data_IF_813844754801
#
_entry.id   IF_813844754801
#
_cell.length_a   1.000
_cell.length_b   1.000
_cell.length_c   1.000
_cell.angle_alpha   90.00
_cell.angle_beta   90.00
_cell.angle_gamma   90.00
#
_symmetry.space_group_name_H-M   'P 1'
#
loop_
_entity.id
_entity.type
_entity.pdbx_description
1 polymer ?
#
# COMPACT_ATOMS: atom_id res chain seq x y z
N UNK A 1 19.40 19.56 -23.76
CA UNK A 1 19.03 18.56 -24.46
C UNK A 1 19.28 17.08 -23.69
N UNK A 2 17.20 16.10 -24.03
CA UNK A 2 18.47 14.57 -23.74
C UNK A 2 18.97 14.24 -24.33
N UNK A 3 19.90 13.36 -24.27
CA UNK A 3 20.84 13.11 -24.45
C UNK A 3 20.38 11.66 -25.46
N UNK A 4 20.15 12.05 -27.04
CA UNK A 4 19.54 10.95 -28.21
C UNK A 4 19.97 9.83 -27.62
N UNK A 5 21.40 9.51 -27.69
CA UNK A 5 21.82 7.91 -27.16
C UNK A 5 21.34 7.41 -26.16
N UNK A 6 21.15 8.25 -24.78
CA UNK A 6 20.20 8.22 -23.72
C UNK A 6 18.78 7.92 -24.17
N UNK A 7 18.11 8.19 -24.75
CA UNK A 7 16.58 8.12 -24.74
C UNK A 7 16.43 7.24 -25.99
N UNK A 8 17.89 6.72 -27.04
CA UNK A 8 17.70 4.97 -27.98
C UNK A 8 17.90 3.93 -26.89
N UNK A 9 18.68 4.17 -25.70
CA UNK A 9 19.61 3.53 -24.73
C UNK A 9 17.66 2.92 -23.64
N UNK A 10 17.09 3.68 -23.10
CA UNK A 10 15.95 3.90 -22.36
C UNK A 10 14.72 3.33 -23.70
N UNK A 11 14.25 3.74 -24.30
CA UNK A 11 13.65 2.68 -25.67
C UNK A 11 14.45 1.64 -25.47
N UNK A 12 15.38 0.84 -25.95
CA UNK A 12 16.25 -0.20 -26.07
C UNK A 12 15.51 -1.28 -25.00
N UNK A 13 16.15 -0.77 -23.61
CA UNK A 13 15.16 -1.43 -22.57
C UNK A 13 14.47 -1.68 -22.13
N UNK A 14 13.47 -0.27 -22.54
CA UNK A 14 11.42 -0.86 -21.99
C UNK A 14 11.30 -1.94 -22.64
N UNK A 15 11.86 -2.10 -23.95
CA UNK A 15 11.09 -2.91 -24.82
C UNK A 15 12.13 -4.49 -24.78
N UNK A 16 13.11 -4.73 -24.02
CA UNK A 16 13.20 -6.28 -24.19
C UNK A 16 13.34 -6.67 -22.46
N UNK A 17 12.56 -7.29 -22.37
CA UNK A 17 12.13 -7.78 -20.42
C UNK A 17 13.45 -9.33 -20.52
N UNK A 18 14.32 -9.63 -21.31
CA UNK A 18 15.28 -9.95 -21.04
C UNK A 18 16.55 -9.40 -20.59
N UNK A 19 16.56 -7.92 -20.95
CA UNK A 19 17.75 -7.04 -20.95
C UNK A 19 17.15 -6.14 -19.34
N UNK A 20 16.22 -6.22 -18.99
CA UNK A 20 15.44 -5.69 -17.89
C UNK A 20 15.68 -6.47 -16.81
N UNK A 21 15.58 -7.95 -16.96
CA UNK A 21 15.70 -8.95 -15.58
C UNK A 21 17.36 -9.20 -15.74
N UNK A 22 18.34 -8.50 -17.05
CA UNK A 22 19.90 -8.88 -16.78
C UNK A 22 20.61 -7.71 -15.81
N UNK A 23 19.73 -6.33 -16.30
CA UNK A 23 19.93 -5.28 -15.83
C UNK A 23 19.29 -4.50 -14.27
N UNK A 24 18.41 -5.17 -14.26
CA UNK A 24 17.15 -4.47 -12.92
C UNK A 24 17.70 -5.01 -11.40
N UNK A 25 18.55 -5.93 -11.41
CA UNK A 25 18.47 -6.54 -9.96
C UNK A 25 20.57 -6.35 -9.54
N UNK A 26 21.13 -5.42 -10.23
CA UNK A 26 22.54 -5.16 -10.12
C UNK A 26 22.36 -3.61 -9.67
N UNK A 27 22.76 -4.25 -8.21
CA UNK A 27 22.64 -3.09 -7.00
C UNK A 27 23.65 -2.24 -7.22
N UNK A 28 25.29 -2.50 -7.67
CA UNK A 28 26.18 -1.74 -7.77
C UNK A 28 26.30 -0.74 -9.05
N UNK A 29 26.51 0.48 -8.52
CA UNK A 29 26.66 1.29 -9.71
C UNK A 29 27.42 1.56 -11.01
N UNK A 30 28.40 1.07 -10.97
CA UNK A 30 29.71 0.56 -11.41
C UNK A 30 29.38 -0.30 -12.15
N UNK A 31 29.00 -1.69 -11.49
CA UNK A 31 28.82 -2.84 -12.28
C UNK A 31 27.45 -2.72 -13.29
N UNK A 32 26.30 -2.15 -13.09
CA UNK A 32 25.51 -1.69 -13.83
C UNK A 32 25.82 -0.53 -14.58
N UNK A 33 26.54 0.42 -14.57
CA UNK A 33 26.39 1.46 -15.33
C UNK A 33 27.54 0.78 -17.04
N UNK A 34 28.56 -0.46 -16.60
CA UNK A 34 29.48 -1.26 -17.50
C UNK A 34 28.55 -1.95 -18.14
N UNK A 35 27.53 -2.98 -17.61
CA UNK A 35 26.40 -3.84 -18.47
C UNK A 35 25.79 -2.87 -19.14
N UNK A 36 24.91 -1.68 -18.63
CA UNK A 36 24.31 -1.10 -19.53
C UNK A 36 24.84 -0.12 -20.53
N UNK A 37 26.27 0.08 -20.69
CA UNK A 37 27.05 0.48 -21.70
C UNK A 37 27.61 -0.77 -22.79
N UNK A 38 27.68 -1.95 -22.34
CA UNK A 38 27.39 -2.92 -22.76
C UNK A 38 26.13 -2.99 -24.02
N UNK A 39 25.09 -3.11 -23.09
CA UNK A 39 23.70 -3.10 -24.28
C UNK A 39 23.57 -2.31 -25.32
N UNK A 40 24.43 -1.37 -24.60
CA UNK A 40 24.15 0.02 -25.80
C UNK A 40 24.86 -0.29 -26.79
N UNK A 41 26.55 -0.32 -26.52
CA UNK A 41 27.06 -0.87 -27.39
C UNK A 41 26.62 -1.73 -28.52
N UNK A 42 26.08 -3.14 -28.02
CA UNK A 42 25.87 -4.24 -28.55
C UNK A 42 24.72 -3.92 -29.25
N UNK A 43 23.58 -3.12 -29.06
CA UNK A 43 22.83 -2.24 -29.67
C UNK A 43 23.34 -0.92 -30.90
N UNK A 44 24.15 -0.59 -31.07
CA UNK A 44 24.92 0.35 -31.93
C UNK A 44 24.87 1.44 -31.58
N UNK A 45 24.38 1.79 -30.11
CA UNK A 45 24.22 3.13 -29.57
C UNK A 45 25.90 3.45 -28.56
N UNK A 46 26.37 4.89 -29.24
CA UNK A 46 27.51 4.68 -28.55
C UNK A 46 27.62 5.48 -26.42
N UNK A 47 27.27 4.60 -25.80
CA UNK A 47 27.48 5.23 -24.51
C UNK A 47 28.68 4.76 -23.38
N UNK A 48 29.50 5.78 -23.07
CA UNK A 48 30.65 5.62 -22.08
C UNK A 48 29.82 5.00 -20.39
N UNK A 49 30.57 3.99 -20.15
CA UNK A 49 30.17 3.58 -18.77
C UNK A 49 30.59 4.86 -17.12
N UNK A 50 31.05 5.62 -17.50
CA UNK A 50 30.91 6.50 -16.80
C UNK A 50 30.54 7.30 -17.33
N UNK A 51 30.12 7.70 -18.23
CA UNK A 51 28.44 8.88 -18.45
C UNK A 51 27.21 8.20 -18.09
N UNK A 52 27.07 6.82 -18.04
CA UNK A 52 25.85 6.67 -16.91
C UNK A 52 25.98 5.90 -15.72
N UNK A 53 26.93 5.73 -14.97
CA UNK A 53 27.65 5.99 -13.81
C UNK A 53 27.11 7.62 -12.99
N UNK A 54 27.78 8.63 -13.99
CA UNK A 54 27.59 9.71 -13.28
C UNK A 54 25.84 10.10 -13.75
N UNK A 55 24.68 10.07 -14.58
CA UNK A 55 23.50 10.14 -14.90
C UNK A 55 22.74 9.57 -13.53
N UNK A 56 23.51 8.23 -12.69
CA UNK A 56 23.44 7.45 -11.69
C UNK A 56 22.63 8.60 -10.44
N UNK A 57 23.84 9.41 -10.50
CA UNK A 57 24.07 10.45 -9.58
C UNK A 57 22.70 11.65 -9.41
N UNK A 58 22.83 12.09 -10.91
CA UNK A 58 21.73 13.17 -11.48
C UNK A 58 20.73 12.60 -12.25
N UNK A 59 20.56 11.88 -12.27
CA UNK A 59 19.50 10.63 -12.88
C UNK A 59 18.46 12.18 -13.79
N UNK A 60 18.34 12.14 -14.83
CA UNK A 60 17.76 13.14 -15.84
C UNK A 60 15.47 13.07 -14.64
N UNK A 61 14.97 13.50 -15.38
CA UNK A 61 13.26 13.12 -14.98
C UNK A 61 12.97 12.09 -15.56
N UNK A 62 12.27 11.84 -15.05
CA UNK A 62 11.26 10.25 -15.78
C UNK A 62 10.50 10.87 -17.34
N UNK A 63 10.68 10.68 -18.50
CA UNK A 63 9.58 10.72 -19.34
C UNK A 63 8.25 10.30 -18.98
N UNK A 64 7.50 11.29 -19.32
CA UNK A 64 6.05 11.14 -19.78
C UNK A 64 5.57 10.05 -21.19
N UNK A 65 5.76 8.55 -21.12
CA UNK A 65 5.34 7.84 -22.69
C UNK A 65 3.56 7.52 -23.04
N UNK A 66 3.12 8.37 -23.60
CA UNK A 66 2.10 8.00 -24.13
C UNK A 66 1.93 6.31 -25.03
N UNK A 67 1.09 5.72 -24.84
CA UNK A 67 0.84 4.24 -25.45
C UNK A 67 1.83 3.39 -24.78
N UNK A 68 2.60 4.04 -23.73
CA UNK A 68 3.71 2.63 -23.48
C UNK A 68 2.25 1.52 -22.32
N UNK A 69 2.39 0.42 -23.45
CA UNK A 69 2.17 -0.57 -21.95
C UNK A 69 3.03 -1.00 -21.25
N UNK A 70 3.35 -0.91 -19.75
CA UNK A 70 4.56 -1.09 -18.90
C UNK A 70 4.36 -2.89 -18.81
N UNK A 71 5.24 -3.67 -19.43
CA UNK A 71 5.69 -4.75 -19.05
C UNK A 71 5.25 -5.47 -17.52
N UNK A 72 5.08 -6.59 -17.46
CA UNK A 72 5.13 -7.30 -16.05
C UNK A 72 6.85 -6.86 -14.84
N UNK A 73 5.96 -6.67 -13.94
CA UNK A 73 7.18 -6.24 -12.89
C UNK A 73 7.19 -5.02 -12.70
N UNK A 74 6.78 -4.05 -13.41
CA UNK A 74 6.52 -2.51 -13.25
C UNK A 74 5.27 -2.35 -12.36
N UNK A 75 5.93 -2.06 -11.29
CA UNK A 75 4.50 -1.34 -10.67
C UNK A 75 4.87 0.23 -10.37
N UNK A 76 3.02 0.48 -9.94
CA UNK A 76 2.90 1.86 -10.18
C UNK A 76 3.48 2.57 -8.68
N UNK A 77 4.38 3.63 -8.68
CA UNK A 77 5.06 4.05 -7.51
C UNK A 77 4.80 5.55 -6.90
N UNK A 78 3.77 6.11 -8.20
CA UNK A 78 3.47 7.85 -7.97
C UNK A 78 2.29 8.00 -8.32
N UNK A 79 1.07 8.74 -8.27
CA UNK A 79 0.18 9.13 -8.93
C UNK A 79 0.38 10.74 -8.89
N UNK A 80 0.75 11.90 -9.69
CA UNK A 80 1.33 13.00 -9.83
C UNK A 80 0.35 13.62 -10.95
N UNK A 81 1.07 14.75 -11.02
CA UNK A 81 0.42 16.05 -11.70
C UNK A 81 1.65 16.30 -12.86
N UNK A 82 1.20 16.24 -14.12
CA UNK A 82 2.22 17.23 -15.03
C UNK A 82 1.73 17.63 -16.12
N UNK A 83 1.98 19.13 -16.04
CA UNK A 83 1.43 19.63 -17.48
C UNK A 83 -0.08 20.02 -17.01
N UNK A 84 -0.57 19.45 -15.79
CA UNK A 84 -2.28 19.68 -15.80
C UNK A 84 -2.70 17.98 -15.68
N UNK A 85 -2.31 17.27 -16.52
CA UNK A 85 -2.62 15.69 -16.43
C UNK A 85 -2.34 14.87 -15.40
N UNK A 86 -3.18 14.20 -15.04
CA UNK A 86 -2.61 12.90 -13.99
C UNK A 86 -1.89 11.95 -14.85
N UNK A 87 -0.26 11.62 -13.61
CA UNK A 87 0.30 10.55 -14.63
C UNK A 87 0.80 9.27 -13.70
N UNK A 88 0.72 8.66 -14.19
CA UNK A 88 1.37 7.45 -13.17
C UNK A 88 3.08 7.44 -13.16
N UNK A 89 4.03 7.14 -12.37
CA UNK A 89 4.92 6.72 -12.31
C UNK A 89 5.38 5.46 -11.87
N UNK A 90 6.77 5.09 -12.58
CA UNK A 90 6.88 3.31 -13.27
C UNK A 90 7.83 2.90 -12.57
N UNK A 91 7.94 2.21 -11.32
CA UNK A 91 9.58 1.30 -10.97
C UNK A 91 9.23 -0.09 -11.49
N UNK A 92 10.43 -0.66 -11.84
CA UNK A 92 10.85 -2.02 -12.04
C UNK A 92 10.73 -2.53 -10.76
N UNK A 93 9.67 -3.62 -10.25
CA UNK A 93 10.25 -4.59 -8.65
C UNK A 93 10.87 -6.11 -9.53
N UNK A 94 10.43 -6.19 -10.74
CA UNK A 94 10.73 -6.95 -11.68
C UNK A 94 10.05 -8.92 -10.67
N UNK A 95 11.22 -9.04 -10.34
CA UNK A 95 10.34 -10.76 -9.39
C UNK A 95 10.16 -10.47 -8.07
N UNK A 96 10.89 -9.30 -7.22
CA UNK A 96 10.70 -9.16 -5.68
C UNK A 96 9.43 -8.93 -5.01
N UNK A 97 9.35 -9.92 -4.90
CA UNK A 97 8.01 -9.57 -3.66
C UNK A 97 7.38 -8.60 -3.01
N UNK A 98 6.43 -8.28 -2.27
CA UNK A 98 5.99 -7.09 -1.57
C UNK A 98 6.10 -7.61 0.26
N UNK A 99 7.13 -7.48 1.01
CA UNK A 99 6.97 -8.53 1.85
C UNK A 99 7.33 -7.12 3.07
N UNK A 100 7.96 -5.82 3.20
CA UNK A 100 7.62 -4.97 3.92
C UNK A 100 6.45 -4.46 4.33
N UNK A 101 6.64 -4.20 5.56
CA UNK A 101 5.43 -3.33 6.45
C UNK A 101 4.65 -2.89 5.70
N UNK A 102 4.40 -1.21 4.37
CA UNK A 102 4.19 -1.18 3.92
C UNK A 102 4.64 -0.95 2.60
N UNK A 103 4.01 -0.22 1.34
CA UNK A 103 4.44 0.01 0.53
C UNK A 103 5.23 0.65 -0.10
N UNK A 104 5.67 2.08 0.76
CA UNK A 104 6.55 3.18 0.21
C UNK A 104 7.96 2.44 0.69
N UNK A 105 7.92 1.59 1.80
CA UNK A 105 9.23 0.65 2.14
C UNK A 105 9.72 0.02 0.72
N UNK A 106 8.73 -1.02 0.07
CA UNK A 106 8.95 -1.27 -0.48
C UNK A 106 9.25 -0.13 -2.11
N UNK A 107 9.02 0.91 -2.22
CA UNK A 107 9.47 1.88 -2.47
C UNK A 107 10.34 2.30 -2.89
N UNK A 108 10.76 2.58 -1.37
CA UNK A 108 12.25 3.17 -1.13
C UNK A 108 13.72 2.28 -1.55
N UNK A 109 13.15 0.80 -1.30
CA UNK A 109 14.29 -0.47 -1.42
C UNK A 109 14.65 -0.47 -3.56
N UNK A 110 13.39 -0.37 -4.46
CA UNK A 110 13.04 -0.25 -5.36
C UNK A 110 13.68 0.98 -6.37
N UNK A 111 13.87 2.06 -5.66
CA UNK A 111 14.19 3.68 -5.81
C UNK A 111 15.81 3.29 -5.77
N UNK A 112 16.09 2.72 -4.67
CA UNK A 112 17.70 2.33 -4.60
C UNK A 112 18.30 1.85 -6.05
N UNK A 113 17.56 0.82 -6.14
CA UNK A 113 18.36 0.09 -7.46
C UNK A 113 18.69 0.94 -8.75
N UNK A 114 20.35 0.45 -9.33
CA UNK A 114 20.47 2.12 -10.64
C UNK A 114 19.42 1.59 -11.55
N UNK A 115 18.95 0.79 -11.98
CA UNK A 115 18.30 0.19 -12.84
C UNK A 115 16.90 1.58 -12.87
N UNK A 116 16.32 1.42 -12.03
CA UNK A 116 14.69 2.81 -11.09
C UNK A 116 15.49 3.75 -11.61
N UNK A 117 16.91 4.08 -11.27
CA UNK A 117 16.68 5.72 -11.23
C UNK A 117 17.58 6.23 -13.04
N UNK A 118 17.52 5.44 -14.27
CA UNK A 118 17.93 5.55 -15.50
C UNK A 118 16.58 5.24 -16.29
N UNK A 119 16.15 4.05 -15.87
CA UNK A 119 14.63 3.72 -16.68
C UNK A 119 13.21 4.37 -15.88
N UNK A 120 13.35 4.54 -15.07
CA UNK A 120 11.72 4.69 -14.62
C UNK A 120 11.48 5.88 -15.70
N UNK A 121 10.09 5.71 -15.61
CA UNK A 121 9.40 6.41 -16.78
C UNK A 121 7.45 6.52 -16.12
N UNK A 122 6.84 7.36 -16.53
CA UNK A 122 5.63 7.90 -16.79
C UNK A 122 4.26 7.80 -17.50
N UNK A 123 3.30 7.11 -17.19
CA UNK A 123 2.30 6.85 -18.45
C UNK A 123 0.77 7.99 -18.08
N UNK A 124 -0.01 8.14 -18.41
CA UNK A 124 -0.97 8.82 -18.48
C UNK A 124 -2.08 8.27 -17.95
N UNK A 125 -2.56 8.83 -16.72
CA UNK A 125 -3.87 7.94 -15.95
C UNK A 125 -4.39 7.88 -16.71
N UNK A 126 -5.04 7.90 -17.54
CA UNK A 126 -6.27 7.37 -18.49
C UNK A 126 -5.50 6.37 -19.15
N UNK A 127 -4.76 5.62 -19.61
CA UNK A 127 -3.87 4.46 -19.99
C UNK A 127 -4.06 3.27 -19.39
N UNK A 128 -4.38 3.91 -18.02
CA UNK A 128 -4.32 2.27 -16.62
C UNK A 128 -5.14 1.34 -16.87
N UNK A 129 -6.47 1.86 -17.15
CA UNK A 129 -7.68 0.79 -17.31
C UNK A 129 -7.28 -0.02 -18.91
N UNK A 130 -7.02 0.44 -19.62
CA UNK A 130 -6.50 -0.45 -21.02
C UNK A 130 -5.36 -1.02 -20.49
N UNK A 131 -4.28 -0.74 -20.12
CA UNK A 131 -3.27 -1.65 -19.59
C UNK A 131 -3.76 -2.68 -18.24
N UNK A 132 -4.56 -2.61 -17.53
CA UNK A 132 -5.05 -3.46 -16.54
C UNK A 132 -5.67 -4.02 -17.46
N UNK A 133 -6.73 -4.42 -18.01
CA UNK A 133 -7.20 -4.83 -18.93
C UNK A 133 -6.41 -6.02 -19.79
N UNK A 134 -5.34 -5.43 -20.15
CA UNK A 134 -3.86 -6.53 -21.21
C UNK A 134 -3.73 -7.46 -19.82
N UNK A 135 -3.65 -7.88 -18.80
CA UNK A 135 -3.37 -8.08 -17.46
C UNK A 135 -4.02 -9.45 -17.40
N UNK A 136 -3.60 -10.54 -17.60
CA UNK A 136 -3.97 -11.99 -17.42
C UNK A 136 -3.46 -12.76 -16.52
N UNK A 137 -4.05 -13.50 -15.73
CA UNK A 137 -5.67 -13.22 -15.85
C UNK A 137 -6.41 -12.07 -14.64
N UNK A 138 -7.05 -11.30 -15.50
CA UNK A 138 -8.03 -10.01 -14.47
C UNK A 138 -8.08 -10.38 -13.12
N UNK A 139 -7.56 -9.70 -12.28
CA UNK A 139 -6.75 -9.77 -10.71
C UNK A 139 -7.59 -8.72 -9.96
N UNK A 140 -8.94 -9.05 -9.19
CA UNK A 140 -9.54 -8.78 -7.84
C UNK A 140 -8.97 -9.27 -6.87
N UNK A 141 -8.78 -8.44 -5.32
CA UNK A 141 -7.98 -8.62 -4.13
C UNK A 141 -9.43 -10.03 -3.61
N UNK A 142 -8.52 -11.37 -3.38
CA UNK A 142 -9.56 -11.92 -2.45
C UNK A 142 -9.83 -11.76 -1.29
N UNK A 143 -9.45 -10.02 -0.71
CA UNK A 143 -9.52 -9.81 0.99
C UNK A 143 -9.10 -8.43 1.24
N UNK A 144 -9.78 -7.37 1.08
CA UNK A 144 -9.67 -6.18 1.39
C UNK A 144 -9.46 -5.77 2.78
N UNK A 145 -8.39 -5.69 3.82
CA UNK A 145 -7.68 -4.91 4.98
C UNK A 145 -8.26 -3.49 5.36
N UNK A 146 -9.40 -3.20 6.25
CA UNK A 146 -9.28 -1.65 6.67
C UNK A 146 -9.19 -2.18 8.05
N UNK A 147 -9.15 -0.52 8.61
CA UNK A 147 -8.57 -0.25 9.84
C UNK A 147 -8.25 0.65 10.88
N UNK A 148 -8.82 0.77 12.18
CA UNK A 148 -8.56 2.05 13.05
C UNK A 148 -7.22 2.66 13.01
N UNK A 149 -6.04 2.62 12.62
CA UNK A 149 -4.89 2.82 12.76
C UNK A 149 -4.15 1.80 14.13
N UNK A 150 -2.84 1.73 14.51
CA UNK A 150 -2.24 1.21 15.41
C UNK A 150 -2.87 0.10 16.05
N UNK A 151 -4.09 -0.80 15.40
CA UNK A 151 -4.75 -1.95 15.67
C UNK A 151 -4.45 -3.44 15.50
N UNK A 152 -3.05 -3.21 14.85
CA UNK A 152 -2.34 -4.77 14.62
C UNK A 152 -2.75 -5.24 13.12
N UNK A 153 -2.70 -4.29 12.06
CA UNK A 153 -3.34 -4.68 10.56
C UNK A 153 -2.00 -4.57 10.24
N UNK A 154 -0.72 -3.74 10.68
CA UNK A 154 0.53 -4.67 10.06
C UNK A 154 0.72 -5.98 10.08
N UNK A 155 0.71 -6.13 11.36
CA UNK A 155 1.01 -7.39 11.83
C UNK A 155 -0.27 -8.85 10.57
N UNK A 156 -1.11 -8.56 10.61
CA UNK A 156 -1.71 -9.02 9.44
C UNK A 156 -1.76 -8.79 8.10
N UNK A 157 -1.18 -7.98 7.59
CA UNK A 157 -0.49 -7.53 6.40
C UNK A 157 0.94 -8.39 6.52
N UNK A 158 1.46 -8.62 7.29
CA UNK A 158 2.99 -9.46 7.63
C UNK A 158 2.89 -10.89 7.22
N UNK A 159 1.60 -11.32 8.11
CA UNK A 159 1.35 -12.69 8.22
C UNK A 159 0.60 -12.96 6.94
N UNK A 160 0.34 -12.21 6.16
CA UNK A 160 -0.69 -12.51 4.80
C UNK A 160 0.77 -12.49 3.73
N UNK A 161 1.85 -11.62 4.01
CA UNK A 161 2.95 -11.72 3.13
C UNK A 161 4.05 -12.75 3.46
N UNK A 162 3.72 -13.11 4.27
CA UNK A 162 4.65 -14.31 4.67
C UNK A 162 5.01 -15.56 3.38
N UNK A 163 3.92 -16.27 3.16
CA UNK A 163 3.79 -17.72 2.10
C UNK A 163 3.81 -17.04 0.79
N UNK A 164 4.63 -17.72 -0.11
CA UNK A 164 5.24 -17.07 -1.41
C UNK A 164 4.13 -17.17 -2.28
N UNK A 165 2.99 -17.38 -1.86
CA UNK A 165 1.86 -17.73 -2.91
C UNK A 165 1.04 -16.31 -2.98
N UNK A 166 0.85 -15.67 -2.20
CA UNK A 166 0.20 -14.47 -1.75
C UNK A 166 0.43 -13.18 -1.89
N UNK A 167 0.45 -12.23 -2.76
CA UNK A 167 0.63 -10.66 -2.73
C UNK A 167 -0.38 -10.38 -1.89
N UNK A 168 0.82 -9.50 -0.80
CA UNK A 168 0.39 -8.39 0.27
C UNK A 168 0.51 -7.02 -0.50
N UNK A 169 -0.40 -6.32 -0.81
CA UNK A 169 -0.18 -4.78 -0.95
C UNK A 169 -0.86 -4.10 0.50
N UNK A 170 0.10 -3.34 0.50
CA UNK A 170 0.18 -2.87 1.98
C UNK A 170 0.34 -0.96 2.20
N UNK A 171 -0.82 -0.25 2.45
CA UNK A 171 -1.38 0.93 2.17
C UNK A 171 -0.32 1.65 0.97
N UNK A 172 -0.32 1.34 -0.42
CA UNK A 172 0.07 1.87 -1.41
C UNK A 172 -0.61 3.49 -1.65
N UNK A 173 0.04 4.35 -1.62
CA UNK A 173 -0.15 5.47 -1.67
C UNK A 173 -1.12 6.02 -3.39
N UNK A 174 -0.38 5.26 -4.74
CA UNK A 174 -1.44 5.25 -5.63
C UNK A 174 -2.81 4.64 -5.77
N UNK A 175 -3.45 4.10 -4.70
CA UNK A 175 -4.66 3.79 -4.42
C UNK A 175 -5.46 4.95 -3.57
N UNK A 176 -4.83 5.53 -2.61
CA UNK A 176 -5.04 7.04 -2.08
C UNK A 176 -5.33 7.97 -3.02
N UNK A 177 -3.94 8.00 -3.95
CA UNK A 177 -4.34 9.13 -5.10
C UNK A 177 -5.78 8.96 -5.88
N UNK A 178 -6.06 7.41 -6.10
CA UNK A 178 -7.05 7.21 -6.95
C UNK A 178 -8.62 7.74 -6.09
N UNK A 179 -8.60 7.64 -5.09
CA UNK A 179 -9.82 7.85 -4.60
C UNK A 179 -9.89 9.08 -4.38
N UNK A 180 -8.64 9.92 -4.10
CA UNK A 180 -8.81 11.59 -3.57
C UNK A 180 -8.84 12.55 -4.89
N UNK A 181 -9.17 11.59 -5.98
CA UNK A 181 -9.50 12.48 -7.23
C UNK A 181 -10.98 13.13 -7.33
N UNK A 182 -10.63 14.66 -7.18
CA UNK A 182 -12.02 15.30 -6.64
C UNK A 182 -12.54 15.60 -7.81
N UNK A 183 -11.91 15.57 -9.44
CA UNK A 183 -12.95 16.37 -10.52
C UNK A 183 -13.44 14.41 -11.38
N UNK A 184 -13.47 13.18 -10.97
CA UNK A 184 -13.55 12.11 -11.12
C UNK A 184 -15.35 11.97 -9.99
N UNK A 185 -16.18 11.28 -11.16
CA UNK A 185 -17.58 10.35 -10.75
C UNK A 185 -16.92 9.29 -10.12
N UNK A 186 -17.70 8.68 -9.02
CA UNK A 186 -17.79 7.44 -8.33
C UNK A 186 -17.53 6.15 -9.34
N UNK A 187 -18.15 6.07 -10.73
CA UNK A 187 -17.88 4.96 -11.25
C UNK A 187 -16.32 4.95 -11.90
N UNK A 188 -16.10 6.11 -12.76
CA UNK A 188 -14.42 6.32 -13.34
C UNK A 188 -13.69 6.20 -12.06
N UNK A 189 -14.09 6.66 -10.92
CA UNK A 189 -13.15 6.42 -9.60
C UNK A 189 -12.92 4.93 -9.23
N UNK A 190 -13.91 4.12 -9.51
CA UNK A 190 -13.91 2.56 -9.34
C UNK A 190 -13.60 1.88 -10.15
N UNK A 191 -13.52 2.35 -11.53
CA UNK A 191 -12.75 1.93 -12.72
C UNK A 191 -11.36 2.02 -12.66
N UNK A 192 -10.92 3.09 -12.34
CA UNK A 192 -9.40 3.61 -11.64
C UNK A 192 -8.86 2.76 -10.81
N UNK A 193 -9.43 2.53 -10.06
CA UNK A 193 -9.09 1.27 -8.66
C UNK A 193 -9.15 0.23 -9.05
N UNK A 194 -10.32 -0.26 -9.39
CA UNK A 194 -10.04 -1.53 -10.03
C UNK A 194 -8.29 -1.97 -10.83
N UNK A 195 -8.50 -0.64 -11.56
CA UNK A 195 -7.24 -1.23 -12.71
C UNK A 195 -5.76 -1.07 -11.66
N UNK A 196 -6.41 0.33 -10.57
CA UNK A 196 -4.48 0.51 -9.94
C UNK A 196 -4.81 -0.95 -8.88
N UNK A 197 -5.38 -1.50 -8.42
CA UNK A 197 -5.68 -2.83 -7.78
C UNK A 197 -4.99 -3.95 -8.32
N UNK A 198 -5.92 -4.27 -9.89
CA UNK A 198 -5.24 -5.31 -10.61
C UNK A 198 -3.84 -5.22 -10.96
N UNK A 199 -3.05 -4.05 -11.10
CA UNK A 199 -1.40 -3.81 -11.31
C UNK A 199 -0.65 -3.75 -10.35
N UNK A 200 -0.82 -3.76 -9.54
CA UNK A 200 -0.80 -3.52 -7.84
C UNK A 200 -0.28 -5.05 -7.21
N UNK A 201 -1.52 -5.81 -7.65
CA UNK A 201 -2.00 -7.12 -7.44
C UNK A 201 -1.57 -7.99 -8.92
N UNK A 202 -0.88 -7.87 -9.80
CA UNK A 202 0.17 -8.45 -10.87
C UNK A 202 0.40 -9.97 -10.69
N UNK A 203 0.25 -11.02 -11.35
CA UNK A 203 1.32 -12.04 -11.20
C UNK A 203 2.36 -11.78 -11.79
N UNK A 204 3.62 -11.84 -10.46
CA UNK A 204 4.77 -11.53 -11.14
C UNK A 204 6.04 -12.66 -11.32
N UNK A 205 5.31 -13.52 -9.97
CA UNK A 205 6.08 -14.60 -9.78
C UNK A 205 5.20 -16.41 -10.13
N UNK A 206 5.78 -17.35 -10.14
CA UNK A 206 5.14 -18.63 -10.80
C UNK A 206 4.43 -19.10 -9.31
N UNK A 207 3.22 -19.44 -9.17
CA UNK A 207 2.35 -19.21 -8.23
C UNK A 207 1.83 -18.93 -6.97
N UNK A 208 1.80 -17.74 -7.96
CA UNK A 208 1.18 -16.22 -7.13
C UNK A 208 -0.41 -16.41 -7.24
N UNK A 209 -1.01 -16.41 -6.08
CA UNK A 209 -2.76 -16.61 -7.07
C UNK A 209 -3.31 -16.58 -5.47
N UNK A 210 -2.74 -15.82 -4.18
CA UNK A 210 -3.87 -15.09 -3.34
C UNK A 210 -3.35 -13.43 -3.90
N UNK A 211 -4.29 -12.39 -3.40
CA UNK A 211 -3.59 -11.10 -3.13
C UNK A 211 -5.14 -10.41 -2.04
N UNK A 212 -4.09 -9.83 -1.41
CA UNK A 212 -4.77 -8.95 -0.21
C UNK A 212 -4.16 -7.16 -0.27
N UNK A 213 -5.43 -6.55 0.26
CA UNK A 213 -5.31 -5.42 0.17
C UNK A 213 -5.41 -4.48 1.29
N UNK A 214 -4.25 -4.40 2.10
CA UNK A 214 -4.34 -3.32 3.09
C UNK A 214 -4.29 -2.16 3.17
N UNK A 215 -5.65 -1.15 3.26
CA UNK A 215 -5.74 0.17 2.86
C UNK A 215 -5.32 1.16 4.06
N UNK A 216 -5.07 2.14 3.93
CA UNK A 216 -4.54 3.61 4.55
C UNK A 216 -6.14 3.66 5.45
N UNK A 217 -6.25 3.74 6.60
CA UNK A 217 -6.96 3.83 8.08
C UNK A 217 -7.97 4.75 7.14
N UNK A 218 -8.12 5.49 6.96
CA UNK A 218 -9.19 6.64 6.32
C UNK A 218 -10.03 6.33 5.32
N UNK A 219 -9.53 5.29 4.62
CA UNK A 219 -10.15 4.74 3.32
C UNK A 219 -11.41 4.02 4.18
N UNK A 220 -11.64 3.77 5.11
CA UNK A 220 -13.28 3.27 5.76
C UNK A 220 -13.90 4.49 5.79
N UNK A 221 -13.74 5.41 5.11
CA UNK A 221 -14.86 6.88 4.97
C UNK A 221 -15.18 6.42 3.33
N UNK A 222 -14.59 5.78 2.45
CA UNK A 222 -14.65 5.36 1.27
C UNK A 222 -14.90 3.93 1.23
N UNK A 223 -15.52 3.48 1.90
CA UNK A 223 -16.02 1.96 2.32
C UNK A 223 -16.61 1.80 0.87
N UNK A 224 -18.05 2.24 0.63
CA UNK A 224 -18.69 2.44 -0.71
C UNK A 224 -18.02 2.28 -1.73
N UNK A 225 -17.21 3.16 -2.05
CA UNK A 225 -16.20 3.59 -3.45
C UNK A 225 -15.49 2.18 -3.49
N UNK A 226 -14.94 1.52 -2.69
CA UNK A 226 -14.18 -0.14 -2.70
C UNK A 226 -15.28 -1.28 -2.93
N UNK A 227 -16.42 -0.73 -2.31
CA UNK A 227 -17.19 -2.03 -2.69
C UNK A 227 -18.01 -1.74 -4.19
N UNK A 228 -18.22 -0.59 -4.39
CA UNK A 228 -18.54 -0.01 -5.95
C UNK A 228 -17.13 -0.71 -6.97
N UNK A 229 -16.50 -0.54 -6.33
CA UNK A 229 -15.06 -1.10 -7.52
C UNK A 229 -15.13 -3.13 -7.48
N UNK A 230 -14.81 -3.51 -6.29
CA UNK A 230 -14.77 -4.87 -5.70
C UNK A 230 -15.97 -5.45 -5.26
N UNK A 231 -17.33 -5.42 -5.51
CA UNK A 231 -18.75 -5.55 -4.92
C UNK A 231 -18.83 -7.37 -4.11
N UNK A 232 -17.92 -8.34 -4.74
CA UNK A 232 -17.53 -9.75 -4.29
C UNK A 232 -16.65 -9.99 -4.02
N UNK A 233 -15.74 -8.68 -3.25
CA UNK A 233 -14.98 -9.31 -2.57
C UNK A 233 -14.94 -8.81 -0.96
N UNK A 234 -14.65 -10.25 -0.32
CA UNK A 234 -14.69 -9.50 1.25
C UNK A 234 -13.56 -8.68 1.95
N UNK A 235 -13.96 -7.99 2.98
CA UNK A 235 -13.46 -6.97 3.99
C UNK A 235 -13.72 -7.17 5.23
N UNK A 236 -12.30 -6.76 5.80
CA UNK A 236 -12.32 -7.22 7.36
C UNK A 236 -12.25 -5.21 7.92
N UNK A 237 -12.50 -5.16 9.30
CA UNK A 237 -11.89 -4.20 10.04
C UNK A 237 -11.18 -4.33 11.44
N UNK A 238 -10.13 -4.28 11.18
CA UNK A 238 -9.71 -4.24 12.64
C UNK A 238 -9.51 -3.34 13.20
N UNK A 239 -9.62 -3.40 14.38
CA UNK A 239 -9.75 -2.46 15.70
C UNK A 239 -9.30 -2.84 17.09
N UNK A 240 -8.73 -2.07 18.05
CA UNK A 240 -8.42 -2.21 18.96
C UNK A 240 -8.70 -1.13 20.57
N UNK A 241 -8.39 -1.26 21.29
CA UNK A 241 -8.62 -0.38 22.71
C UNK A 241 -8.35 1.29 22.50
N UNK A 242 -9.32 1.89 22.71
CA UNK A 242 -9.21 3.22 22.33
C UNK A 242 -8.10 3.93 22.88
N UNK A 243 -8.11 3.33 24.29
CA UNK A 243 -6.66 4.10 25.10
C UNK A 243 -5.33 3.95 24.61
N UNK A 244 -5.38 2.54 24.06
CA UNK A 244 -3.85 1.71 23.68
C UNK A 244 -3.28 2.40 22.55
N UNK A 245 -4.49 2.64 21.57
CA UNK A 245 -4.45 3.57 20.24
C UNK A 245 -4.25 5.00 20.24
N UNK A 246 -4.58 5.61 21.36
CA UNK A 246 -3.99 6.88 21.48
C UNK A 246 -2.99 6.98 22.30
N UNK A 247 -2.92 6.49 23.20
CA UNK A 247 -1.45 6.55 23.76
C UNK A 247 -0.37 6.12 22.82
N UNK A 248 -0.66 5.25 21.66
CA UNK A 248 0.20 5.20 20.93
C UNK A 248 0.86 6.41 19.81
N UNK A 249 -0.23 7.08 19.27
CA UNK A 249 -0.57 8.45 18.91
C UNK A 249 0.18 9.56 19.81
N UNK A 250 -0.36 9.67 20.77
CA UNK A 250 0.69 10.82 21.71
C UNK A 250 1.70 10.46 21.77
N UNK A 251 2.78 9.03 21.72
CA UNK A 251 4.15 9.09 21.80
C UNK A 251 4.88 9.60 20.55
N UNK A 252 3.74 8.82 19.52
CA UNK A 252 4.17 8.71 18.43
C UNK A 252 3.16 9.06 17.21
N UNK A 253 2.68 10.55 16.74
CA UNK A 253 1.83 10.96 15.51
C UNK A 253 2.11 9.95 14.43
N UNK A 254 1.26 9.44 13.62
CA UNK A 254 1.02 9.29 12.39
C UNK A 254 0.58 10.03 11.45
N UNK A 255 0.93 10.11 10.45
CA UNK A 255 1.02 11.21 9.08
C UNK A 255 -0.75 11.79 9.02
N UNK A 256 -1.43 10.28 9.54
CA UNK A 256 -3.41 11.13 9.28
C UNK A 256 -3.21 11.99 10.92
N UNK A 257 -2.48 12.09 11.48
CA UNK A 257 -3.06 13.28 12.76
C UNK A 257 -2.35 14.44 12.46
N UNK A 258 -1.45 14.47 11.49
CA UNK A 258 -0.90 15.82 10.75
C UNK A 258 -1.51 16.67 9.63
N UNK A 259 -2.01 17.88 10.50
CA UNK A 259 -3.62 18.44 9.25
C UNK A 259 -2.83 19.23 8.08
N UNK A 260 -1.70 19.35 7.92
CA UNK A 260 -0.24 19.60 7.27
C UNK A 260 -0.01 18.64 5.78
N UNK A 261 -0.34 17.56 6.17
CA UNK A 261 0.09 16.03 5.77
C UNK A 261 -1.59 15.67 5.35
N UNK A 262 -2.48 15.57 6.15
CA UNK A 262 -3.52 14.81 6.00
C UNK A 262 -4.97 15.55 6.00
N UNK A 263 -5.57 16.41 5.73
CA UNK A 263 -6.57 17.69 5.37
C UNK A 263 -7.41 17.06 6.29
N UNK A 264 -8.21 17.96 7.39
CA UNK A 264 -8.52 17.52 8.51
C UNK A 264 -9.99 17.46 7.89
N UNK A 265 -10.78 18.42 6.44
CA UNK A 265 -11.80 17.84 5.79
C UNK A 265 -11.86 16.47 5.41
N UNK A 266 -10.95 15.72 5.34
CA UNK A 266 -10.81 14.39 4.58
C UNK A 266 -11.91 13.78 5.82
N UNK A 267 -11.19 14.10 7.23
CA UNK A 267 -12.50 13.48 8.19
C UNK A 267 -13.81 14.12 8.60
N UNK A 268 -14.06 15.03 8.22
CA UNK A 268 -15.36 15.96 7.86
C UNK A 268 -14.43 16.56 9.54
N UNK A 269 -13.63 16.82 9.78
CA UNK A 269 -13.27 17.56 10.77
C UNK A 269 -13.00 19.37 10.69
N UNK A 270 -13.90 20.22 11.07
CA UNK A 270 -13.20 21.89 11.40
C UNK A 270 -12.30 22.22 12.11
N UNK A 271 -11.16 22.53 11.90
CA UNK A 271 -9.72 22.41 12.79
C UNK A 271 -9.99 24.07 12.99
N UNK A 272 -9.85 24.57 14.26
CA UNK A 272 -9.45 26.16 14.43
C UNK A 272 -8.06 26.03 14.12
N UNK A 273 -7.89 27.53 14.12
CA UNK A 273 -6.25 28.05 14.01
C UNK A 273 -5.54 27.41 15.28
N UNK A 274 -5.61 27.01 16.09
CA UNK A 274 -5.33 25.73 16.85
C UNK A 274 -4.41 24.28 16.45
N UNK A 275 -3.01 24.35 17.30
CA UNK A 275 -2.51 23.22 17.02
C UNK A 275 -3.31 21.84 17.22
N UNK A 276 -3.01 20.66 16.78
CA UNK A 276 -4.02 19.93 16.90
C UNK A 276 -3.61 18.91 17.78
N UNK A 277 -4.43 18.75 19.14
CA UNK A 277 -4.33 17.97 19.95
C UNK A 277 -4.60 16.79 20.10
N UNK A 278 -4.91 16.28 21.01
CA UNK A 278 -5.17 14.70 21.53
C UNK A 278 -6.89 14.42 21.06
N UNK A 279 -7.92 15.43 21.33
CA UNK A 279 -8.84 15.44 20.96
C UNK A 279 -9.13 15.68 19.81
N UNK A 280 -8.30 16.38 18.78
CA UNK A 280 -8.26 16.20 17.32
C UNK A 280 -8.07 15.04 16.79
N UNK A 281 -6.42 14.17 17.18
CA UNK A 281 -6.40 13.12 17.02
C UNK A 281 -7.51 11.65 17.60
N UNK A 282 -8.22 11.95 18.50
CA UNK A 282 -9.36 11.31 18.82
C UNK A 282 -10.82 10.95 17.95
N UNK A 283 -11.15 12.76 17.84
CA UNK A 283 -11.45 12.89 16.56
C UNK A 283 -11.36 12.11 14.76
N UNK A 284 -10.44 12.16 14.56
CA UNK A 284 -9.70 11.68 13.32
C UNK A 284 -9.91 9.80 13.68
N UNK A 285 -9.70 9.72 14.73
CA UNK A 285 -9.82 8.09 14.91
C UNK A 285 -11.09 7.49 14.68
N UNK A 286 -12.05 8.49 15.39
CA UNK A 286 -13.68 8.24 15.49
C UNK A 286 -14.02 8.45 13.93
N UNK A 287 -13.94 9.43 13.06
CA UNK A 287 -14.35 9.44 12.00
C UNK A 287 -14.30 8.25 11.12
N UNK A 288 -12.38 7.80 11.29
CA UNK A 288 -12.05 6.07 10.78
C UNK A 288 -12.76 5.50 10.92
N UNK A 289 -13.39 5.30 12.59
CA UNK A 289 -13.68 3.99 12.85
C UNK A 289 -15.62 4.04 12.24
N UNK A 290 -16.33 5.66 12.39
CA UNK A 290 -17.64 5.83 12.09
C UNK A 290 -17.89 5.14 10.32
N UNK A 291 -16.90 5.15 9.90
CA UNK A 291 -16.74 5.15 8.39
C UNK A 291 -17.26 3.23 8.09
N UNK A 292 -16.33 2.74 8.79
CA UNK A 292 -16.77 1.07 8.94
C UNK A 292 -17.69 0.54 9.26
N UNK A 293 -18.34 1.26 10.81
CA UNK A 293 -19.58 1.05 11.34
C UNK A 293 -20.58 1.43 10.50
N UNK A 294 -20.83 2.41 9.59
CA UNK A 294 -21.88 3.17 8.33
C UNK A 294 -22.42 2.34 7.71
N UNK A 295 -21.39 1.61 7.43
CA UNK A 295 -21.37 0.76 5.96
C UNK A 295 -21.44 -1.05 6.02
N UNK A 296 -21.13 -1.05 7.67
CA UNK A 296 -21.02 -2.58 7.80
C UNK A 296 -22.46 -3.42 7.28
N UNK A 297 -23.18 -2.63 7.79
CA UNK A 297 -24.76 -3.01 7.31
C UNK A 297 -25.37 -3.58 5.95
N UNK A 298 -24.47 -3.00 5.24
CA UNK A 298 -24.36 -3.87 3.73
C UNK A 298 -23.89 -4.59 3.19
N UNK A 299 -23.08 -5.75 4.05
CA UNK A 299 -22.82 -6.70 4.06
C UNK A 299 -21.51 -6.89 3.36
N UNK A 300 -20.70 -8.21 3.77
CA UNK A 300 -19.40 -8.42 3.02
C UNK A 300 -18.53 -7.95 4.31
N UNK A 301 -18.73 -7.68 5.33
CA UNK A 301 -17.67 -7.21 6.23
C UNK A 301 -17.56 -7.96 7.61
N UNK A 302 -16.53 -8.06 8.25
CA UNK A 302 -16.07 -8.91 8.86
C UNK A 302 -15.30 -7.74 10.23
N UNK A 303 -15.92 -7.64 11.74
CA UNK A 303 -15.03 -6.93 12.56
C UNK A 303 -14.39 -7.91 13.49
N UNK A 304 -12.75 -7.52 13.66
CA UNK A 304 -12.24 -8.33 14.67
C UNK A 304 -11.39 -7.24 15.31
N UNK A 305 -11.24 -7.93 16.78
CA UNK A 305 -10.70 -6.68 17.67
C UNK A 305 -8.66 -7.27 18.05
N UNK A 306 -8.09 -6.63 18.01
CA UNK A 306 -6.68 -7.06 18.30
C UNK A 306 -6.25 -7.83 18.91
N UNK A 307 -7.15 -8.27 20.04
CA UNK A 307 -7.24 -9.06 21.04
C UNK A 307 -7.87 -10.31 20.48
N UNK A 308 -7.93 -10.29 19.81
CA UNK A 308 -7.95 -12.08 18.95
C UNK A 308 -7.16 -12.32 17.89
N UNK A 309 -6.05 -11.24 17.66
CA UNK A 309 -4.60 -12.19 16.84
C UNK A 309 -3.91 -12.06 18.00
N UNK A 310 -2.47 -13.00 17.13
CA UNK A 310 -2.78 -13.56 15.64
C UNK A 310 -4.07 -14.52 15.35
N UNK A 311 -4.60 -15.35 16.03
CA UNK A 311 -5.26 -16.01 15.88
C UNK A 311 -6.29 -16.03 14.69
N UNK A 312 -7.53 -15.19 15.15
CA UNK A 312 -8.33 -14.50 14.45
C UNK A 312 -8.03 -14.93 13.46
N UNK A 313 -6.74 -14.62 12.37
CA UNK A 313 -5.91 -14.81 10.94
C UNK A 313 -6.71 -15.75 10.03
N UNK A 314 -6.48 -17.00 11.52
CA UNK A 314 -6.91 -18.29 10.75
C UNK A 314 -8.21 -18.34 10.70
N UNK A 315 -8.65 -17.96 12.29
CA UNK A 315 -10.15 -18.63 12.62
C UNK A 315 -11.13 -17.97 11.85
N UNK A 316 -10.99 -16.89 12.14
CA UNK A 316 -12.19 -15.95 11.54
C UNK A 316 -11.83 -15.20 9.86
N UNK A 317 -10.32 -14.56 10.04
CA UNK A 317 -9.88 -13.64 8.90
C UNK A 317 -10.25 -14.36 7.63
N UNK A 318 -9.13 -15.74 7.52
CA UNK A 318 -8.65 -16.48 5.78
C UNK A 318 -9.99 -17.09 5.52
N UNK A 319 -11.02 -17.37 6.76
CA UNK A 319 -12.26 -18.46 6.21
C UNK A 319 -13.36 -17.52 5.86
N UNK A 320 -13.50 -16.14 6.48
CA UNK A 320 -14.21 -14.81 5.75
C UNK A 320 -13.72 -14.88 4.39
N UNK A 321 -12.48 -14.90 3.96
CA UNK A 321 -12.19 -14.64 2.79
C UNK A 321 -12.11 -15.58 1.92
N UNK A 322 -12.52 -16.49 2.10
CA UNK A 322 -12.84 -18.08 1.27
C UNK A 322 -11.06 -18.81 1.25
N UNK A 323 -9.88 -18.44 2.13
CA UNK A 323 -8.73 -18.91 2.02
C UNK A 323 -8.92 -20.14 2.95
N UNK A 324 -8.80 -21.13 2.02
CA UNK A 324 -7.86 -22.55 2.56
C UNK A 324 -6.45 -22.15 2.49
N UNK A 325 -6.16 -22.83 4.00
CA UNK A 325 -4.40 -22.76 4.37
C UNK A 325 -3.66 -23.83 4.79
N UNK A 326 -2.78 -24.18 3.83
CA UNK A 326 -2.25 -25.15 4.25
C UNK A 326 -1.10 -25.27 5.11
N UNK A 327 -0.38 -26.23 5.80
CA UNK A 327 0.70 -26.52 7.20
C UNK A 327 1.56 -25.25 6.83
N UNK A 328 2.05 -25.73 5.91
CA UNK A 328 3.59 -24.65 5.43
C UNK A 328 3.18 -23.19 5.43
N UNK A 329 1.85 -22.90 4.62
CA UNK A 329 1.09 -21.51 4.64
C UNK A 329 0.73 -20.86 6.39
N UNK A 330 0.64 -21.79 6.83
CA UNK A 330 0.19 -21.59 8.45
C UNK A 330 1.26 -21.32 9.20
N UNK A 331 2.53 -21.98 8.97
CA UNK A 331 3.61 -22.40 9.68
C UNK A 331 4.37 -20.67 9.37
N UNK A 332 4.66 -20.26 7.83
CA UNK A 332 5.12 -19.17 7.65
C UNK A 332 4.54 -18.07 8.42
N UNK A 333 3.05 -17.96 8.06
CA UNK A 333 2.10 -17.04 9.16
C UNK A 333 2.50 -16.95 10.48
N UNK A 334 2.65 -17.91 11.47
CA UNK A 334 3.11 -17.95 12.71
C UNK A 334 4.42 -17.36 12.87
N UNK A 335 5.66 -17.82 12.23
CA UNK A 335 6.78 -17.33 12.07
C UNK A 335 6.65 -15.74 11.89
N UNK A 336 6.07 -14.74 11.15
CA UNK A 336 5.94 -13.75 10.77
C UNK A 336 5.39 -13.26 12.78
N UNK A 337 4.49 -13.67 13.32
CA UNK A 337 4.34 -13.18 14.78
C UNK A 337 4.94 -13.08 15.39
N UNK A 338 6.46 -13.86 15.14
CA UNK A 338 7.41 -13.78 16.60
C UNK A 338 8.40 -12.34 16.43
N UNK A 339 8.39 -11.47 15.41
CA UNK A 339 8.99 -10.49 15.45
C UNK A 339 7.91 -9.54 14.90
N UNK A 340 8.30 -7.87 15.22
CA UNK A 340 7.51 -6.32 15.13
C UNK A 340 7.34 -6.50 13.94
N UNK A 341 5.85 -6.37 13.67
CA UNK A 341 5.51 -5.80 12.79
C UNK A 341 5.95 -5.28 12.00
N UNK A 342 6.24 -3.82 12.11
CA UNK A 342 7.08 -2.70 11.65
C UNK A 342 8.69 -2.56 11.41
N UNK A 343 8.75 -3.46 12.67
CA UNK A 343 10.54 -3.76 12.52
C UNK A 343 10.77 -4.90 12.39
N UNK A 344 10.72 -5.63 11.45
CA UNK A 344 10.88 -7.24 11.48
C UNK A 344 12.02 -8.17 12.00
N UNK A 345 13.00 -6.94 11.86
CA UNK A 345 14.43 -7.18 12.80
C UNK A 345 14.44 -7.58 13.86
N UNK A 346 13.27 -6.95 14.55
CA UNK A 346 12.90 -6.70 16.46
C UNK A 346 12.19 -8.08 16.38
N UNK A 347 12.58 -8.37 18.20
CA UNK A 347 11.04 -9.48 18.67
C UNK A 347 10.29 -8.67 19.06
N UNK A 348 8.60 -9.59 18.78
CA UNK A 348 7.95 -9.03 19.07
C UNK A 348 7.32 -8.91 20.43
N UNK A 349 7.36 -7.94 20.98
CA UNK A 349 6.42 -7.36 22.32
C UNK A 349 5.40 -7.15 22.55
N UNK A 350 4.80 -7.86 23.34
CA UNK A 350 3.35 -7.36 24.01
C UNK A 350 3.29 -5.91 24.76
N UNK A 351 2.64 -5.07 24.10
CA UNK A 351 2.43 -3.24 24.53
C UNK A 351 1.15 -3.00 25.30
N UNK A 352 -0.03 -3.58 25.29
CA UNK A 352 -1.29 -3.24 25.62
C UNK A 352 -1.32 -3.28 26.95
N UNK A 353 -0.73 -3.88 27.96
CA UNK A 353 -1.33 -3.16 29.33
C UNK A 353 0.35 -2.00 29.44
N UNK A 354 1.20 -1.93 29.29
CA UNK A 354 2.27 -0.74 29.05
C UNK A 354 1.42 0.42 28.37
N UNK A 355 0.91 0.32 27.72
CA UNK A 355 0.06 1.51 26.89
C UNK A 355 -1.11 2.02 27.66
N UNK A 356 -2.35 0.85 28.83
CA UNK A 356 -2.95 1.29 29.15
C UNK A 356 -2.25 1.60 30.94
N UNK A 357 -1.37 1.42 31.13
CA UNK A 357 -0.51 2.22 32.39
C UNK A 357 -0.03 3.31 32.27
N UNK A 358 0.43 3.52 31.37
CA UNK A 358 0.44 4.93 30.44
C UNK A 358 -0.18 6.14 30.01
N UNK A 359 -1.48 6.29 30.12
CA UNK A 359 -2.63 6.68 29.47
C UNK A 359 -3.18 7.46 30.87
N UNK A 360 -2.78 8.98 31.19
CA UNK A 360 -3.29 9.63 31.50
C UNK A 360 -5.04 10.28 31.72
N UNK A 361 -5.15 10.73 32.98
CA UNK A 361 -6.77 10.76 32.94
C UNK A 361 -7.35 11.27 31.93
N UNK A 362 -6.65 12.19 31.31
CA UNK A 362 -7.32 13.73 30.00
C UNK A 362 -7.30 12.55 28.78
N UNK A 363 -5.87 11.43 28.67
CA UNK A 363 -6.20 10.74 27.63
C UNK A 363 -7.17 9.91 27.78
N UNK A 364 -7.99 9.08 28.95
CA UNK A 364 -9.00 8.23 29.27
C UNK A 364 -10.24 9.01 28.66
N UNK A 365 -10.43 10.07 29.61
CA UNK A 365 -11.81 11.09 29.44
C UNK A 365 -11.98 11.75 27.78
N UNK A 366 -10.92 11.85 26.91
CA UNK A 366 -11.28 12.12 25.39
C UNK A 366 -11.56 10.89 24.55
N UNK A 367 -10.94 9.52 25.09
CA UNK A 367 -11.44 8.27 24.57
C UNK A 367 -12.89 8.10 24.98
N UNK A 368 -12.94 8.29 26.14
CA UNK A 368 -14.57 7.99 26.38
C UNK A 368 -15.58 8.86 25.62
N UNK A 369 -15.30 9.88 25.63
CA UNK A 369 -15.83 11.50 25.05
C UNK A 369 -15.94 10.87 23.53
N UNK A 370 -14.92 10.60 22.90
CA UNK A 370 -14.84 11.01 21.21
C UNK A 370 -15.07 9.36 20.91
N UNK A 371 -14.36 8.19 21.39
CA UNK A 371 -14.56 6.94 20.81
C UNK A 371 -15.25 6.00 21.35
N UNK A 372 -15.28 6.22 22.90
CA UNK A 372 -16.29 5.29 23.20
C UNK A 372 -17.88 5.28 22.90
N UNK A 373 -18.40 5.64 22.12
CA UNK A 373 -19.72 5.34 21.64
C UNK A 373 -19.49 4.68 19.93
N UNK A 374 -18.39 4.75 19.50
CA UNK A 374 -17.95 4.14 17.99
C UNK A 374 -17.35 3.23 18.66
N UNK A 375 -16.93 2.64 19.31
CA UNK A 375 -15.94 1.29 20.09
C UNK A 375 -16.98 0.65 20.56
N UNK A 376 -18.07 0.81 21.50
CA UNK A 376 -19.01 -0.18 21.48
C UNK A 376 -19.66 -0.43 20.65
N UNK A 377 -20.17 0.29 19.61
CA UNK A 377 -20.75 -0.11 18.53
C UNK A 377 -20.05 -1.16 17.41
N UNK A 378 -18.51 -1.06 17.24
CA UNK A 378 -17.71 -2.10 17.06
C UNK A 378 -17.32 -3.61 17.65
N UNK A 379 -17.98 -3.23 19.13
CA UNK A 379 -18.03 -4.17 19.64
C UNK A 379 -18.89 -4.96 19.59
N UNK A 380 -20.51 -4.37 19.37
CA UNK A 380 -21.63 -4.53 19.29
C UNK A 380 -21.58 -5.14 18.17
N UNK A 381 -21.20 -5.20 16.90
CA UNK A 381 -20.78 -5.86 15.63
C UNK A 381 -20.40 -7.24 15.78
N UNK A 382 -19.01 -7.16 16.26
CA UNK A 382 -18.10 -8.61 16.86
C UNK A 382 -19.03 -9.51 17.44
N UNK A 383 -19.91 -8.83 18.41
CA UNK A 383 -20.20 -10.14 19.04
C UNK A 383 -21.66 -10.63 18.29
N UNK A 384 -22.42 -9.78 17.50
CA UNK A 384 -23.45 -10.48 16.48
C UNK A 384 -22.84 -11.52 15.29
N UNK A 385 -21.83 -11.30 14.96
CA UNK A 385 -20.81 -12.30 14.29
C UNK A 385 -20.76 -13.72 14.80
N UNK A 386 -21.10 -13.74 15.84
CA UNK A 386 -20.37 -15.05 16.79
C UNK A 386 -21.53 -15.93 16.86
#
# INVERSE_FOLDING_TARGET
>A
MPDDALTALHALVLADVALQDTLGDIEDSRTFAARAAEAARAAGVDLDAGHLEALLYMPPPSPVLEGLSPLRGWLPAEVSQVDGRPVVAWLRFGRRRLTEPFYDDSLVLARRLPFNRLFGFRTPLAELEAWSGALAPPSKPDGLIFHMSRCGSTLAAQMLAAPARYIMVSEAAPIDAIVQLADHDEEAKAALLRAMVAVLGQTRNPGETRRFVKLDCWHSLDLPLFRRAFPDTPWVFLYRDPVEVMVSHVRQRGMQMVPSLVAPALFGIDLADAPPDEDYCARVLAAVCAGAVRHYPQGGGLVVDYRELPEALFTRILPHFGVAVSEAEADAMRQATVRDAKAPEQAFAPDGETKRRAATVTVREICERRLGPVHRRLEALRVEEI
#
